data_IF_820641618274
#
_entry.id   IF_820641618274
#
_cell.length_a   1.000
_cell.length_b   1.000
_cell.length_c   1.000
_cell.angle_alpha   90.00
_cell.angle_beta   90.00
_cell.angle_gamma   90.00
#
_symmetry.space_group_name_H-M   'P 1'
#
loop_
_entity.id
_entity.type
_entity.pdbx_description
1 polymer ?
#
# COMPACT_ATOMS: atom_id res chain seq x y z
N UNK A 1 -21.71 0.09 -65.88
CA UNK A 1 -23.27 0.18 -65.15
C UNK A 1 -22.74 0.26 -63.58
N UNK A 2 -23.59 1.60 -62.97
CA UNK A 2 -23.33 1.95 -61.32
C UNK A 2 -21.85 1.75 -61.26
N UNK A 3 -21.51 3.79 -61.49
CA UNK A 3 -20.62 4.55 -60.60
C UNK A 3 -20.83 4.84 -59.16
N UNK A 4 -19.88 4.53 -58.82
CA UNK A 4 -20.40 5.10 -57.07
C UNK A 4 -20.53 6.51 -57.02
N UNK A 5 -21.48 6.71 -55.67
CA UNK A 5 -21.21 7.79 -55.27
C UNK A 5 -21.35 7.40 -53.72
N UNK A 6 -20.25 8.47 -52.99
CA UNK A 6 -20.93 8.04 -51.41
C UNK A 6 -21.79 9.53 -51.03
N UNK A 7 -22.35 9.47 -50.12
CA UNK A 7 -22.80 10.60 -48.84
C UNK A 7 -22.84 9.81 -47.87
N UNK A 8 -23.29 10.71 -46.84
CA UNK A 8 -22.42 10.49 -45.30
C UNK A 8 -23.78 9.76 -44.91
N UNK A 9 -22.83 8.64 -43.67
CA UNK A 9 -24.16 8.62 -42.83
C UNK A 9 -23.74 9.09 -41.51
N UNK A 10 -24.90 9.78 -41.21
CA UNK A 10 -24.79 10.98 -39.61
C UNK A 10 -24.41 10.57 -38.26
N UNK A 11 -23.17 10.93 -38.00
CA UNK A 11 -23.27 10.50 -36.50
C UNK A 11 -24.12 11.29 -35.35
N UNK A 12 -24.72 9.92 -35.13
CA UNK A 12 -26.04 10.12 -33.72
C UNK A 12 -25.05 11.16 -32.62
N UNK A 13 -25.31 12.25 -32.35
CA UNK A 13 -24.97 12.83 -31.13
C UNK A 13 -26.16 12.41 -29.71
N UNK A 14 -25.59 11.44 -29.06
CA UNK A 14 -26.25 10.83 -27.82
C UNK A 14 -25.92 11.93 -26.89
N UNK A 15 -27.54 12.87 -26.61
CA UNK A 15 -27.45 13.80 -25.92
C UNK A 15 -27.12 13.77 -24.35
N UNK A 16 -26.04 14.32 -23.74
CA UNK A 16 -25.98 14.37 -22.55
C UNK A 16 -26.88 14.86 -21.22
N UNK A 17 -27.21 13.70 -20.84
CA UNK A 17 -28.21 13.49 -19.68
C UNK A 17 -27.73 14.09 -18.12
N UNK A 18 -28.16 15.45 -18.23
CA UNK A 18 -27.48 16.34 -16.46
C UNK A 18 -27.93 15.12 -15.55
N UNK A 19 -27.42 14.29 -15.37
CA UNK A 19 -27.60 13.32 -13.81
C UNK A 19 -26.32 13.48 -13.24
N UNK A 20 -25.90 14.88 -12.44
CA UNK A 20 -24.85 14.63 -11.53
C UNK A 20 -24.92 14.00 -10.69
N UNK A 21 -23.99 12.65 -10.62
CA UNK A 21 -23.51 12.07 -9.61
C UNK A 21 -22.71 12.76 -8.85
N UNK A 22 -23.78 12.05 -7.42
CA UNK A 22 -23.11 12.72 -5.95
C UNK A 22 -21.70 12.09 -6.27
N UNK A 23 -20.28 13.00 -5.84
CA UNK A 23 -19.18 12.29 -5.86
C UNK A 23 -19.27 11.39 -4.88
N UNK A 24 -18.98 9.69 -4.70
CA UNK A 24 -19.21 9.38 -4.14
C UNK A 24 -18.01 9.54 -2.66
N UNK A 25 -18.49 9.71 -1.10
CA UNK A 25 -17.43 10.29 -0.55
C UNK A 25 -16.33 9.54 -0.21
N UNK A 26 -16.63 7.95 -0.38
CA UNK A 26 -15.35 7.10 0.20
C UNK A 26 -14.81 6.30 -1.26
N UNK A 27 -14.08 5.52 -0.95
CA UNK A 27 -13.28 4.84 -2.05
C UNK A 27 -13.57 3.27 -1.96
N UNK A 28 -13.92 3.09 -3.67
CA UNK A 28 -14.16 2.05 -3.78
C UNK A 28 -13.06 0.81 -3.53
N UNK A 29 -13.75 -0.11 -2.99
CA UNK A 29 -13.20 -1.51 -2.73
C UNK A 29 -11.97 -1.66 -3.51
N UNK A 30 -10.67 -2.00 -3.05
CA UNK A 30 -9.53 -2.29 -4.00
C UNK A 30 -8.87 -2.96 -3.31
N UNK A 31 -7.94 -4.25 -4.20
CA UNK A 31 -6.71 -4.63 -3.92
C UNK A 31 -5.51 -4.37 -4.31
N UNK A 32 -4.64 -4.49 -3.78
CA UNK A 32 -3.26 -4.32 -4.68
C UNK A 32 -2.96 -2.98 -5.15
N UNK A 33 -3.40 -1.89 -4.32
CA UNK A 33 -3.66 -0.65 -4.30
C UNK A 33 -2.16 -0.07 -3.55
N UNK A 34 -1.84 1.13 -3.14
CA UNK A 34 -0.49 1.47 -2.94
C UNK A 34 -1.33 2.43 -1.71
N UNK A 35 -0.85 2.86 -0.25
CA UNK A 35 -1.07 3.62 0.76
C UNK A 35 0.18 3.97 1.04
N UNK A 36 0.14 5.37 0.94
CA UNK A 36 1.35 6.14 2.34
C UNK A 36 0.98 7.19 2.51
N UNK A 37 1.56 7.27 3.79
CA UNK A 37 1.33 8.29 4.89
C UNK A 37 2.36 9.09 5.60
N UNK A 38 1.89 10.37 5.51
CA UNK A 38 2.76 11.77 6.22
C UNK A 38 2.66 11.82 8.23
N UNK A 39 2.07 10.95 8.42
CA UNK A 39 1.74 10.70 9.68
C UNK A 39 0.58 10.81 9.67
N UNK A 40 -0.24 12.16 9.14
CA UNK A 40 -1.48 12.63 9.45
C UNK A 40 -2.68 12.40 8.64
N UNK A 41 -2.00 11.94 7.33
CA UNK A 41 -3.04 11.37 6.00
C UNK A 41 -2.25 10.34 5.41
N UNK A 42 -3.22 9.62 5.25
CA UNK A 42 -3.21 8.53 4.38
C UNK A 42 -3.13 8.80 2.94
N UNK A 43 -2.72 8.38 1.97
CA UNK A 43 -2.98 9.05 0.52
C UNK A 43 -3.24 7.25 -0.14
N UNK A 44 -3.93 7.02 -0.56
CA UNK A 44 -4.34 5.75 -1.52
C UNK A 44 -4.63 5.63 -2.69
N UNK A 45 -3.70 5.20 -3.62
CA UNK A 45 -3.76 5.00 -4.93
C UNK A 45 -3.68 3.63 -6.22
N UNK A 46 -4.38 3.52 -6.89
CA UNK A 46 -4.45 2.34 -8.07
C UNK A 46 -5.45 0.94 -7.44
N UNK A 47 -4.62 0.09 -6.96
CA UNK A 47 -5.36 -1.45 -7.06
C UNK A 47 -6.71 -1.51 -8.10
N UNK A 48 -6.50 -2.80 -7.77
CA UNK A 48 -8.18 -3.33 -9.03
C UNK A 48 -9.12 -3.95 -7.83
N UNK A 49 -10.41 -4.21 -8.89
CA UNK A 49 -11.55 -5.13 -7.86
C UNK A 49 -12.20 -5.63 -9.24
N UNK A 50 -12.94 -6.31 -9.03
CA UNK A 50 -14.07 -7.16 -9.79
C UNK A 50 -14.91 -6.71 -10.60
N UNK A 51 -15.23 -6.42 -11.83
CA UNK A 51 -16.22 -6.02 -12.59
C UNK A 51 -17.71 -7.05 -12.06
N UNK A 52 -18.73 -6.33 -11.98
CA UNK A 52 -20.09 -7.22 -11.95
C UNK A 52 -20.80 -8.04 -13.17
N UNK A 53 -20.02 -6.75 -14.34
CA UNK A 53 -20.59 -7.06 -15.95
C UNK A 53 -19.60 -7.23 -16.84
N UNK A 54 -18.26 -7.99 -16.74
CA UNK A 54 -17.94 -7.99 -17.83
C UNK A 54 -16.59 -9.81 -17.50
N UNK A 55 -16.74 -10.10 -18.79
CA UNK A 55 -15.88 -11.44 -18.97
C UNK A 55 -14.58 -11.18 -18.21
N UNK A 56 -13.86 -9.83 -18.39
CA UNK A 56 -12.54 -9.55 -17.60
C UNK A 56 -13.05 -9.19 -16.01
N UNK A 57 -12.21 -10.10 -15.42
CA UNK A 57 -12.14 -10.32 -14.18
C UNK A 57 -11.56 -9.23 -13.15
N UNK A 58 -10.45 -8.95 -14.14
CA UNK A 58 -9.79 -7.60 -13.02
C UNK A 58 -9.97 -5.73 -13.57
N UNK A 59 -10.48 -5.48 -12.74
CA UNK A 59 -10.82 -4.18 -13.15
C UNK A 59 -10.11 -3.49 -12.50
N UNK A 60 -9.11 -2.67 -13.08
CA UNK A 60 -7.94 -1.22 -12.26
C UNK A 60 -8.67 -0.43 -12.02
N UNK A 61 -8.63 0.93 -10.62
CA UNK A 61 -9.31 1.42 -10.57
C UNK A 61 -8.76 2.86 -11.14
N UNK A 62 -9.38 3.63 -11.31
CA UNK A 62 -9.04 5.07 -12.04
C UNK A 62 -7.36 5.61 -11.47
N UNK A 63 -6.62 5.89 -12.77
CA UNK A 63 -5.59 6.04 -12.39
C UNK A 63 -5.12 7.67 -11.96
N UNK A 64 -6.11 8.20 -12.49
CA UNK A 64 -6.39 9.82 -11.67
C UNK A 64 -7.13 10.37 -11.13
N UNK A 65 -7.16 9.07 -9.73
CA UNK A 65 -7.71 9.78 -8.53
C UNK A 65 -6.53 9.15 -7.30
N UNK A 66 -6.18 9.94 -6.73
CA UNK A 66 -6.07 9.88 -5.25
C UNK A 66 -6.54 10.28 -3.86
N UNK A 67 -6.99 9.24 -3.21
CA UNK A 67 -8.35 9.15 -1.97
C UNK A 67 -7.33 9.38 -0.83
N UNK A 68 -7.46 10.68 -0.41
CA UNK A 68 -7.08 11.12 0.86
C UNK A 68 -7.68 10.89 2.36
N UNK A 69 -7.11 9.94 2.72
CA UNK A 69 -7.68 10.02 3.98
C UNK A 69 -7.13 11.05 5.53
N UNK A 70 -7.83 11.33 5.74
CA UNK A 70 -7.81 12.08 7.88
C UNK A 70 -7.56 11.30 8.61
N UNK A 71 -6.26 10.72 8.71
CA UNK A 71 -6.46 10.06 10.18
C UNK A 71 -7.06 10.39 11.46
N UNK A 72 -7.16 11.18 11.63
CA UNK A 72 -7.58 12.19 12.51
C UNK A 72 -9.10 11.93 13.00
N UNK A 73 -9.69 12.36 11.92
CA UNK A 73 -11.29 12.31 12.05
C UNK A 73 -11.91 11.72 11.03
N UNK A 74 -11.11 10.92 10.07
CA UNK A 74 -11.84 9.80 9.55
C UNK A 74 -12.39 9.88 7.85
N UNK A 75 -12.24 11.42 7.74
CA UNK A 75 -12.60 11.78 6.62
C UNK A 75 -12.30 11.38 5.42
N UNK A 76 -12.56 10.74 4.00
CA UNK A 76 -11.80 10.56 3.15
C UNK A 76 -12.48 11.67 2.06
N UNK A 77 -11.30 12.30 1.14
CA UNK A 77 -11.24 13.16 -0.12
C UNK A 77 -11.15 12.58 -1.31
N UNK A 78 -11.62 12.35 -2.07
CA UNK A 78 -11.09 12.22 -3.72
C UNK A 78 -10.60 13.56 -4.09
N UNK A 79 -9.39 13.18 -4.65
CA UNK A 79 -8.32 14.50 -5.02
C UNK A 79 -8.47 13.61 -6.75
N UNK A 80 -8.83 14.66 -7.51
CA UNK A 80 -7.89 14.42 -9.08
C UNK A 80 -6.55 14.57 -9.04
N UNK A 81 -5.72 14.05 -10.09
CA UNK A 81 -4.39 14.29 -10.28
C UNK A 81 -4.14 14.52 -11.63
N UNK A 82 -3.23 15.57 -11.90
CA UNK A 82 -2.65 15.74 -13.23
C UNK A 82 -1.15 15.24 -13.30
N UNK A 83 -0.71 15.74 -14.65
CA UNK A 83 0.41 15.72 -14.91
C UNK A 83 0.94 14.59 -16.00
N UNK A 84 2.04 13.74 -15.45
CA UNK A 84 2.51 12.31 -16.29
C UNK A 84 1.66 11.40 -15.29
N UNK A 85 0.69 11.41 -15.22
CA UNK A 85 -0.11 9.84 -14.70
C UNK A 85 0.23 8.69 -14.53
N UNK A 86 0.56 7.82 -13.70
CA UNK A 86 1.24 6.57 -13.68
C UNK A 86 -0.07 5.90 -14.48
N UNK A 87 -0.14 4.66 -15.31
CA UNK A 87 -1.07 3.87 -15.72
C UNK A 87 -1.83 2.91 -14.42
N UNK A 88 -3.06 2.90 -14.67
CA UNK A 88 -3.96 2.25 -13.85
C UNK A 88 -2.96 0.59 -13.24
N UNK A 89 -2.69 0.68 -12.03
CA UNK A 89 -1.78 -0.26 -11.49
C UNK A 89 -2.00 -1.51 -10.44
N UNK A 90 -2.28 -2.62 -10.44
CA UNK A 90 -2.13 -3.35 -8.81
C UNK A 90 -0.50 -3.48 -8.91
N UNK A 91 -0.49 -3.80 -7.46
CA UNK A 91 0.87 -4.61 -6.57
C UNK A 91 2.17 -3.13 -7.01
N UNK A 92 2.23 -2.05 -7.49
CA UNK A 92 3.23 -1.09 -7.17
C UNK A 92 3.68 -1.26 -5.99
N UNK A 93 4.92 -0.38 -5.82
CA UNK A 93 5.67 -0.57 -4.32
C UNK A 93 5.80 1.46 -4.39
N UNK A 94 5.14 1.58 -2.99
CA UNK A 94 5.29 3.23 -3.04
C UNK A 94 5.70 3.46 -1.65
N UNK A 95 6.42 4.46 -1.36
CA UNK A 95 7.17 5.35 -0.32
C UNK A 95 6.41 6.81 -0.06
N UNK A 96 6.17 7.56 0.93
CA UNK A 96 6.54 8.74 1.14
C UNK A 96 7.75 9.24 1.74
N UNK A 97 8.59 9.96 1.15
CA UNK A 97 9.30 10.82 1.97
C UNK A 97 9.74 11.93 1.98
N UNK A 98 9.40 12.89 2.89
CA UNK A 98 9.55 14.26 2.85
C UNK A 98 8.51 15.04 2.18
N UNK A 99 7.16 14.03 2.46
CA UNK A 99 5.91 14.46 1.85
C UNK A 99 5.68 14.50 0.28
N UNK A 100 6.93 13.58 0.01
CA UNK A 100 6.81 13.31 -1.79
C UNK A 100 6.64 12.10 -1.71
N UNK A 101 5.44 11.18 -2.42
CA UNK A 101 4.99 9.91 -2.90
C UNK A 101 6.15 9.54 -4.09
N UNK A 102 7.09 8.66 -3.97
CA UNK A 102 7.44 7.82 -4.79
C UNK A 102 7.13 6.68 -5.29
N UNK A 103 6.76 6.20 -6.17
CA UNK A 103 5.82 4.81 -6.98
C UNK A 103 7.12 4.38 -8.02
N UNK A 104 7.37 2.83 -7.52
CA UNK A 104 8.29 1.94 -8.62
C UNK A 104 7.06 0.81 -8.84
N UNK A 105 7.44 0.54 -10.33
CA UNK A 105 6.92 -1.20 -10.95
C UNK A 105 5.11 -1.16 -10.62
N UNK A 106 4.70 -2.58 -10.23
CA UNK A 106 3.62 -2.64 -10.85
C UNK A 106 2.82 -3.38 -11.97
N UNK A 107 1.30 -3.46 -11.83
CA UNK A 107 1.39 -4.32 -12.97
C UNK A 107 -0.24 -3.61 -13.52
N UNK A 108 -0.39 -3.45 -15.12
CA UNK A 108 -0.89 -2.57 -15.78
C UNK A 108 -1.65 -3.53 -16.56
N UNK A 109 -3.07 -3.42 -17.75
CA UNK A 109 -3.33 -3.99 -18.07
C UNK A 109 -2.29 -4.39 -19.48
N UNK A 110 -1.19 -4.16 -19.55
CA UNK A 110 -0.25 -4.55 -20.54
C UNK A 110 1.09 -5.20 -19.98
N UNK A 111 1.30 -6.13 -18.39
CA UNK A 111 1.43 -6.32 -17.98
C UNK A 111 2.21 -5.69 -16.41
N UNK A 112 3.48 -5.79 -16.57
CA UNK A 112 4.27 -5.63 -15.20
C UNK A 112 5.46 -4.46 -16.31
N UNK A 113 5.70 -3.85 -15.25
CA UNK A 113 6.46 -1.96 -15.33
C UNK A 113 7.39 -2.14 -14.68
N UNK A 114 8.79 -1.26 -14.79
CA UNK A 114 10.29 -0.47 -13.84
C UNK A 114 10.18 0.84 -13.74
N UNK A 115 8.78 1.84 -14.70
CA UNK A 115 8.91 2.64 -14.34
C UNK A 115 8.68 3.56 -13.51
N UNK A 116 9.33 4.61 -12.73
CA UNK A 116 8.99 5.83 -11.59
C UNK A 116 8.48 7.14 -11.82
N UNK A 117 7.88 7.14 -10.76
CA UNK A 117 7.02 8.04 -10.61
C UNK A 117 7.26 8.69 -9.42
N UNK A 118 6.97 10.12 -9.38
CA UNK A 118 6.90 10.84 -8.19
C UNK A 118 5.36 12.00 -7.95
N UNK A 119 5.02 12.54 -6.76
CA UNK A 119 3.77 13.08 -6.41
C UNK A 119 4.43 13.69 -5.57
N UNK A 120 4.46 15.10 -5.18
CA UNK A 120 4.00 16.22 -4.09
C UNK A 120 2.80 16.31 -3.69
N UNK A 121 3.08 16.00 -2.03
CA UNK A 121 1.61 15.72 -1.67
C UNK A 121 1.44 17.15 -0.52
N UNK A 122 2.29 17.76 -0.98
CA UNK A 122 1.76 19.33 -0.63
C UNK A 122 2.40 20.42 -1.99
N UNK A 123 1.77 20.62 -2.33
CA UNK A 123 2.24 21.68 -3.81
C UNK A 123 1.36 22.88 -2.74
N UNK A 124 2.53 23.76 -3.51
CA UNK A 124 2.17 25.24 -3.08
C UNK A 124 0.42 25.96 -3.83
N UNK A 125 0.32 25.41 -5.10
CA UNK A 125 -0.72 25.92 -5.97
C UNK A 125 -1.78 24.61 -5.76
N UNK A 126 -1.77 23.75 -4.99
CA UNK A 126 -2.98 23.09 -5.00
C UNK A 126 -3.17 21.73 -5.35
N UNK A 127 -2.82 21.44 -6.97
CA UNK A 127 -2.66 20.63 -7.65
C UNK A 127 -2.00 19.37 -7.52
N UNK A 128 -2.49 18.26 -7.31
CA UNK A 128 -1.22 16.99 -6.87
C UNK A 128 -0.93 16.74 -8.68
N UNK A 129 0.11 17.20 -9.13
CA UNK A 129 0.55 16.26 -10.55
C UNK A 129 1.59 15.44 -10.25
N UNK A 130 1.38 14.39 -10.77
CA UNK A 130 2.44 13.13 -11.39
C UNK A 130 3.60 14.18 -12.14
N UNK A 131 4.32 13.65 -11.64
CA UNK A 131 5.94 13.60 -12.57
C UNK A 131 6.83 11.85 -12.83
N UNK A 132 6.98 11.51 -14.11
CA UNK A 132 7.28 10.21 -14.55
C UNK A 132 9.02 10.80 -14.50
N UNK A 133 9.74 10.41 -13.53
CA UNK A 133 11.64 10.57 -13.43
C UNK A 133 12.03 9.84 -14.77
N UNK A 134 12.66 10.13 -15.32
CA UNK A 134 13.96 9.16 -16.24
C UNK A 134 14.89 9.15 -15.00
N UNK A 135 14.65 7.83 -14.82
CA UNK A 135 15.98 7.38 -13.27
C UNK A 135 17.36 7.23 -14.32
N UNK A 136 18.43 7.74 -14.23
CA UNK A 136 19.96 6.73 -14.38
C UNK A 136 20.08 5.73 -13.90
N UNK A 137 21.37 4.83 -14.58
CA UNK A 137 21.74 4.01 -14.33
C UNK A 137 20.91 3.12 -14.74
N UNK A 138 20.89 1.38 -14.27
CA UNK A 138 20.21 0.23 -14.60
C UNK A 138 19.15 0.15 -13.87
N UNK A 139 17.97 0.52 -14.20
CA UNK A 139 16.70 0.09 -13.44
C UNK A 139 16.49 -1.61 -13.31
N UNK A 140 15.76 -1.51 -11.91
CA UNK A 140 15.15 -3.05 -11.87
C UNK A 140 14.47 -3.49 -12.65
N UNK A 141 14.32 -5.12 -13.17
CA UNK A 141 13.51 -5.87 -14.00
C UNK A 141 12.18 -4.95 -14.02
N UNK A 142 11.32 -5.29 -14.79
CA UNK A 142 9.94 -4.97 -14.83
C UNK A 142 8.85 -5.53 -13.91
N UNK A 143 8.22 -5.12 -12.63
CA UNK A 143 8.08 -5.89 -11.53
C UNK A 143 6.57 -5.28 -10.56
N UNK A 144 6.29 -6.23 -10.02
CA UNK A 144 5.39 -6.14 -9.22
C UNK A 144 5.42 -6.54 -7.43
N UNK A 145 4.69 -6.65 -6.81
CA UNK A 145 4.42 -7.03 -5.25
C UNK A 145 6.06 -7.43 -4.81
N UNK A 146 6.46 -6.01 -4.98
CA UNK A 146 7.74 -6.05 -4.07
C UNK A 146 7.75 -5.08 -2.65
N UNK A 147 8.78 -5.29 -1.99
CA UNK A 147 8.96 -4.14 -1.10
C UNK A 147 10.02 -2.79 -1.20
N UNK A 148 9.87 -2.20 -0.42
CA UNK A 148 11.46 -0.73 -0.54
C UNK A 148 11.25 -0.42 1.18
N UNK A 149 12.23 -0.53 1.47
CA UNK A 149 12.95 0.42 2.75
C UNK A 149 13.03 1.70 2.64
N UNK A 150 13.57 2.88 3.44
CA UNK A 150 14.08 4.20 3.46
C UNK A 150 15.33 4.19 3.96
N UNK A 151 15.92 4.37 3.79
CA UNK A 151 17.62 4.84 4.85
C UNK A 151 18.10 6.22 4.09
N UNK A 152 18.31 7.15 4.66
CA UNK A 152 18.80 8.55 4.52
C UNK A 152 18.08 8.61 3.15
N UNK A 153 18.51 9.37 2.08
CA UNK A 153 18.40 9.93 1.25
C UNK A 153 18.19 8.74 -0.20
N UNK A 154 18.03 7.59 0.04
CA UNK A 154 18.10 6.00 -0.43
C UNK A 154 16.74 5.45 -0.44
N UNK A 155 16.47 5.47 -1.56
CA UNK A 155 15.25 3.81 -1.86
C UNK A 155 15.80 2.38 -2.13
N UNK A 156 15.87 1.44 -1.41
CA UNK A 156 16.04 0.36 -1.72
C UNK A 156 14.85 -0.77 -1.63
N UNK A 157 14.64 -1.14 -2.90
CA UNK A 157 13.66 -2.14 -3.38
C UNK A 157 14.19 -3.53 -3.61
N UNK A 158 13.31 -4.60 -3.03
CA UNK A 158 14.18 -5.82 -2.68
C UNK A 158 12.75 -6.80 -3.45
N UNK A 159 13.07 -7.80 -3.92
CA UNK A 159 12.63 -8.94 -4.65
C UNK A 159 11.61 -8.57 -5.20
N UNK A 160 10.28 -9.71 -5.57
CA UNK A 160 9.32 -8.70 -6.30
C UNK A 160 8.96 -10.08 -7.63
N UNK A 161 7.89 -10.03 -8.11
CA UNK A 161 7.71 -10.77 -9.75
C UNK A 161 7.18 -10.03 -10.65
N UNK A 162 7.97 -10.79 -11.38
CA UNK A 162 8.36 -9.79 -13.00
C UNK A 162 8.51 -10.76 -14.31
N UNK A 163 9.21 -9.74 -14.90
CA UNK A 163 9.91 -10.56 -16.11
C UNK A 163 11.55 -10.66 -15.83
N UNK A 164 12.25 -11.48 -16.50
CA UNK A 164 13.59 -11.56 -16.60
C UNK A 164 14.02 -10.85 -17.06
N UNK A 165 15.45 -10.52 -16.04
CA UNK A 165 16.16 -9.11 -17.46
C UNK A 165 18.00 -9.41 -17.09
N UNK A 166 18.43 -9.80 -18.17
CA UNK A 166 20.10 -10.47 -18.12
C UNK A 166 20.73 -9.12 -16.87
N UNK A 167 21.48 -9.49 -16.77
CA UNK A 167 22.69 -8.92 -16.23
C UNK A 167 22.65 -7.99 -14.76
N UNK A 168 21.22 -9.24 -14.00
CA UNK A 168 20.75 -8.32 -12.67
C UNK A 168 21.57 -9.60 -11.73
N UNK A 169 21.96 -8.53 -10.39
CA UNK A 169 22.74 -9.04 -9.37
C UNK A 169 21.82 -9.64 -8.43
N UNK A 170 21.51 -10.47 -7.94
CA UNK A 170 21.00 -11.71 -7.42
C UNK A 170 20.57 -13.01 -7.84
N UNK A 171 19.47 -13.62 -8.05
CA UNK A 171 18.86 -14.76 -8.61
C UNK A 171 17.39 -14.52 -8.94
N UNK A 172 17.08 -15.10 -10.07
CA UNK A 172 15.65 -15.12 -11.13
C UNK A 172 15.52 -16.39 -10.53
N UNK A 173 14.00 -16.95 -10.49
CA UNK A 173 13.54 -18.21 -10.21
C UNK A 173 12.05 -17.92 -11.23
N UNK A 174 12.04 -18.50 -12.25
CA UNK A 174 10.84 -18.41 -13.43
C UNK A 174 9.88 -19.10 -12.50
N UNK A 175 8.54 -18.39 -12.51
CA UNK A 175 6.90 -19.49 -12.16
C UNK A 175 7.02 -20.11 -12.91
N UNK A 176 6.63 -22.02 -13.35
CA UNK A 176 6.79 -22.84 -14.16
C UNK A 176 5.06 -22.30 -14.68
N UNK A 177 4.32 -22.01 -13.73
CA UNK A 177 2.76 -21.91 -14.07
C UNK A 177 2.48 -20.18 -15.10
N UNK A 178 3.48 -19.80 -15.34
CA UNK A 178 3.58 -18.59 -16.27
C UNK A 178 3.81 -19.01 -17.36
N UNK A 179 4.56 -19.99 -17.72
CA UNK A 179 4.66 -20.36 -19.32
C UNK A 179 3.39 -20.92 -20.05
N UNK A 180 2.77 -21.54 -19.78
CA UNK A 180 1.06 -21.44 -20.13
C UNK A 180 0.42 -20.32 -20.16
N UNK A 181 0.87 -19.19 -19.34
CA UNK A 181 -0.82 -18.53 -19.20
C UNK A 181 -0.22 -16.91 -19.82
N UNK A 182 1.44 -16.42 -20.17
CA UNK A 182 1.40 -15.38 -20.60
C UNK A 182 2.22 -15.70 -21.83
N UNK A 183 2.53 -14.59 -22.58
CA UNK A 183 3.56 -14.51 -24.07
C UNK A 183 4.83 -14.17 -23.43
N UNK A 184 4.94 -13.77 -22.20
CA UNK A 184 6.68 -13.40 -21.46
C UNK A 184 6.08 -14.18 -20.19
N UNK A 185 7.21 -15.38 -19.57
CA UNK A 185 7.11 -16.21 -18.66
C UNK A 185 7.77 -15.29 -17.22
N UNK A 186 6.85 -15.18 -16.27
CA UNK A 186 7.37 -14.27 -15.28
C UNK A 186 8.06 -15.21 -13.83
N UNK A 187 8.70 -14.68 -12.93
CA UNK A 187 8.99 -14.93 -11.89
C UNK A 187 9.56 -14.08 -10.68
N UNK A 188 10.17 -14.64 -10.14
CA UNK A 188 10.53 -14.62 -8.43
C UNK A 188 11.87 -13.92 -8.58
N UNK A 189 12.39 -12.64 -8.15
CA UNK A 189 13.90 -12.48 -7.75
C UNK A 189 13.77 -12.32 -6.64
N UNK A 190 15.52 -12.09 -5.65
CA UNK A 190 16.11 -11.73 -4.85
C UNK A 190 17.06 -10.67 -4.52
N UNK A 191 16.46 -9.61 -5.83
CA UNK A 191 17.22 -8.38 -6.32
C UNK A 191 17.09 -7.24 -5.31
N UNK A 192 18.21 -6.67 -4.92
CA UNK A 192 18.07 -5.60 -4.21
C UNK A 192 18.73 -4.02 -4.91
N UNK A 193 18.41 -3.60 -5.45
CA UNK A 193 18.20 -2.00 -5.84
C UNK A 193 18.43 -0.99 -5.15
N UNK A 194 18.95 -0.34 -5.40
CA UNK A 194 19.02 1.40 -4.99
C UNK A 194 18.75 2.37 -5.50
N UNK A 195 17.43 3.34 -5.53
CA UNK A 195 17.89 4.23 -5.91
C UNK A 195 17.98 5.84 -5.03
N UNK A 196 19.05 6.35 -5.38
CA UNK A 196 19.41 7.63 -5.31
C UNK A 196 18.06 8.73 -4.97
N UNK A 197 17.99 9.55 -4.39
CA UNK A 197 17.21 10.50 -4.12
C UNK A 197 17.62 11.73 -4.86
N UNK A 198 18.93 11.72 -4.85
CA UNK A 198 19.85 12.96 -4.75
C UNK A 198 19.90 13.34 -6.32
N UNK A 199 19.84 12.17 -7.17
CA UNK A 199 20.34 12.08 -8.82
C UNK A 199 19.21 11.63 -9.08
N UNK A 200 18.45 10.59 -8.85
CA UNK A 200 17.42 9.80 -9.48
C UNK A 200 18.34 8.55 -10.07
N UNK A 201 19.77 8.09 -9.57
CA UNK A 201 20.34 6.95 -10.34
C UNK A 201 20.10 5.88 -9.52
N UNK A 202 20.01 4.65 -10.32
CA UNK A 202 19.82 3.63 -10.31
C UNK A 202 21.55 2.91 -9.76
N UNK A 203 21.46 2.15 -8.13
CA UNK A 203 22.57 1.47 -8.13
C UNK A 203 21.91 -0.22 -7.58
N UNK A 204 23.03 -1.23 -8.01
CA UNK A 204 22.58 -2.37 -7.63
C UNK A 204 23.68 -2.31 -5.80
N UNK A 205 22.76 -2.97 -4.92
CA UNK A 205 23.83 -2.83 -3.87
C UNK A 205 24.43 -4.47 -3.91
N UNK A 206 25.58 -4.47 -3.71
CA UNK A 206 26.61 -5.80 -3.53
C UNK A 206 26.63 -5.85 -1.63
N UNK A 207 25.77 -6.88 -1.72
CA UNK A 207 25.41 -7.31 -0.30
C UNK A 207 26.22 -8.51 0.14
N UNK A 208 26.39 -9.04 1.92
CA UNK A 208 27.13 -10.22 2.28
C UNK A 208 25.96 -10.79 2.85
N UNK A 209 26.44 -12.01 3.34
CA UNK A 209 25.74 -12.81 4.23
C UNK A 209 24.52 -13.78 3.67
N UNK A 210 23.73 -14.57 4.27
CA UNK A 210 22.72 -15.46 3.36
C UNK A 210 21.33 -14.69 3.32
N UNK A 211 21.43 -13.93 1.57
CA UNK A 211 20.32 -13.54 1.23
C UNK A 211 18.67 -14.12 1.33
N UNK A 212 17.81 -13.72 1.71
CA UNK A 212 16.28 -14.60 1.53
C UNK A 212 16.25 -14.60 0.17
N UNK A 213 15.86 -16.08 0.47
CA UNK A 213 14.92 -16.82 -1.42
C UNK A 213 14.60 -15.89 -2.17
N UNK A 214 14.38 -15.78 -3.81
CA UNK A 214 13.62 -14.55 -4.37
C UNK A 214 12.03 -14.78 -3.91
N UNK A 215 11.80 -14.06 -3.67
CA UNK A 215 9.99 -13.81 -3.65
C UNK A 215 9.19 -12.49 -4.19
N UNK A 216 7.95 -12.72 -3.56
CA UNK A 216 7.20 -11.41 -4.32
C UNK A 216 5.85 -11.65 -2.80
N UNK A 217 5.30 -10.54 -2.99
CA UNK A 217 4.01 -10.24 -1.82
C UNK A 217 4.61 -10.50 -0.31
N UNK A 218 6.17 -10.02 -0.11
CA UNK A 218 6.13 -10.20 1.43
C UNK A 218 6.29 -8.88 1.88
N UNK A 219 6.31 -8.56 2.84
CA UNK A 219 6.73 -7.15 3.36
C UNK A 219 7.74 -6.48 3.80
N UNK A 220 7.89 -5.11 3.72
CA UNK A 220 9.10 -4.92 4.13
C UNK A 220 8.74 -3.65 5.51
N UNK A 221 9.72 -3.63 6.35
CA UNK A 221 9.64 -2.64 7.15
C UNK A 221 11.19 -2.12 7.61
N UNK A 222 11.32 -0.91 8.24
CA UNK A 222 12.69 -0.46 8.51
C UNK A 222 12.54 0.32 9.93
N UNK A 223 13.52 -0.70 10.43
CA UNK A 223 13.49 0.57 11.99
C UNK A 223 15.15 0.67 11.73
N UNK A 224 15.69 1.94 11.92
CA UNK A 224 17.20 2.81 12.25
C UNK A 224 17.41 1.77 11.52
N UNK A 225 19.16 1.69 11.21
CA UNK A 225 19.80 1.21 9.47
C UNK A 225 19.52 -0.81 9.26
N UNK A 226 18.32 -0.80 9.69
CA UNK A 226 17.69 -2.09 9.47
C UNK A 226 16.71 -2.19 8.47
N UNK A 227 16.21 -2.71 7.19
CA UNK A 227 15.45 -3.21 6.24
C UNK A 227 14.93 -4.54 6.66
N UNK A 228 13.64 -4.50 7.26
CA UNK A 228 13.19 -6.03 7.45
C UNK A 228 12.45 -6.85 6.34
N UNK A 229 12.73 -7.81 6.45
CA UNK A 229 11.57 -8.48 5.47
C UNK A 229 10.73 -10.01 5.87
N UNK A 230 9.58 -10.32 5.66
CA UNK A 230 8.68 -11.03 6.71
C UNK A 230 8.12 -12.08 5.43
N UNK A 231 8.66 -12.74 5.36
CA UNK A 231 7.24 -14.29 4.58
C UNK A 231 7.53 -13.76 3.21
N UNK A 232 6.23 -13.92 2.43
CA UNK A 232 5.91 -13.62 0.97
C UNK A 232 5.61 -15.24 0.58
N UNK A 233 5.88 -15.02 -0.74
CA UNK A 233 5.51 -16.31 -1.79
C UNK A 233 6.33 -16.71 -2.49
N UNK A 234 7.11 -17.83 -2.69
CA UNK A 234 8.46 -18.29 -3.16
C UNK A 234 7.74 -19.91 -3.76
N UNK A 235 7.41 -20.22 -4.98
CA UNK A 235 7.28 -21.29 -5.60
C UNK A 235 5.64 -21.70 -4.92
N UNK A 236 5.48 -22.90 -4.45
CA UNK A 236 4.24 -23.13 -3.93
C UNK A 236 3.95 -22.89 -2.02
N UNK A 237 5.28 -22.05 -2.13
CA UNK A 237 5.04 -22.21 -0.51
C UNK A 237 4.94 -20.41 -0.09
N UNK A 238 3.69 -20.36 1.05
CA UNK A 238 4.15 -18.33 1.84
C UNK A 238 4.82 -18.68 2.87
N UNK A 239 6.24 -18.16 2.96
CA UNK A 239 7.08 -19.04 4.08
C UNK A 239 7.23 -17.86 5.09
N UNK A 240 7.42 -18.12 6.02
CA UNK A 240 7.23 -17.55 7.53
C UNK A 240 8.78 -16.93 8.31
N UNK A 241 9.82 -16.89 7.26
CA UNK A 241 11.00 -16.24 7.57
C UNK A 241 11.09 -15.03 8.02
N UNK A 242 11.61 -14.68 8.66
CA UNK A 242 12.42 -12.77 8.92
C UNK A 242 13.71 -12.80 9.18
N UNK A 243 13.97 -11.76 7.84
CA UNK A 243 15.58 -11.06 7.66
C UNK A 243 15.46 -9.39 7.61
N UNK A 244 16.61 -9.30 8.54
CA UNK A 244 17.25 -8.15 7.94
C UNK A 244 18.40 -7.72 6.86
N UNK A 245 18.38 -6.70 6.49
CA UNK A 245 19.57 -5.97 5.38
C UNK A 245 19.98 -4.89 6.62
N UNK A 246 21.49 -4.86 6.48
CA UNK A 246 21.95 -4.13 8.05
C UNK A 246 22.12 -2.77 6.69
N UNK A 247 21.67 -1.50 6.38
CA UNK A 247 22.33 -0.46 5.50
C UNK A 247 23.71 -0.11 5.68
N UNK A 248 24.80 -0.23 6.75
CA UNK A 248 25.79 0.43 7.18
C UNK A 248 26.83 -0.89 6.93
N UNK A 249 26.37 -1.81 7.31
CA UNK A 249 27.38 -3.20 6.55
C UNK A 249 27.04 -3.98 5.53
N UNK A 250 25.75 -4.09 4.45
CA UNK A 250 25.46 -4.34 3.59
C UNK A 250 25.42 -5.77 3.84
N UNK A 251 25.26 -6.37 5.22
CA UNK A 251 25.27 -7.86 5.40
C UNK A 251 23.46 -8.20 5.72
N UNK A 252 23.29 -9.38 5.23
CA UNK A 252 22.14 -10.01 5.65
C UNK A 252 22.11 -11.13 6.88
N UNK A 253 21.03 -10.71 7.48
CA UNK A 253 20.84 -11.47 9.08
C UNK A 253 19.40 -12.25 8.86
N UNK A 254 19.32 -13.40 9.05
CA UNK A 254 18.31 -14.46 8.99
C UNK A 254 17.92 -13.93 10.89
N UNK A 255 16.75 -13.91 10.98
CA UNK A 255 16.28 -13.52 12.53
C UNK A 255 15.44 -14.96 12.96
N UNK A 256 16.28 -15.63 13.67
CA UNK A 256 15.47 -16.63 14.69
C UNK A 256 15.06 -16.27 15.69
N UNK A 257 13.28 -15.85 15.75
CA UNK A 257 12.87 -14.88 16.69
C UNK A 257 12.70 -16.54 17.59
N UNK A 258 12.32 -16.15 18.95
CA UNK A 258 12.58 -17.43 19.99
C UNK A 258 10.45 -17.49 20.11
N UNK A 259 10.31 -18.51 20.80
CA UNK A 259 9.04 -18.74 20.72
C UNK A 259 8.34 -19.12 19.75
N UNK A 260 6.69 -18.77 20.05
CA UNK A 260 5.58 -19.24 18.96
C UNK A 260 5.83 -18.01 17.72
N UNK A 261 5.70 -18.62 16.42
CA UNK A 261 6.35 -17.65 15.26
C UNK A 261 4.53 -17.93 14.58
N UNK A 262 4.21 -16.24 13.39
CA UNK A 262 3.27 -16.56 12.84
C UNK A 262 3.22 -17.03 11.66
N UNK A 263 2.53 -18.03 11.28
CA UNK A 263 2.14 -18.98 10.54
C UNK A 263 2.92 -18.45 8.97
N UNK A 264 3.14 -19.08 7.86
CA UNK A 264 3.77 -18.50 6.81
C UNK A 264 2.33 -17.67 6.12
N UNK A 265 2.98 -16.81 5.17
CA UNK A 265 2.04 -16.08 4.61
C UNK A 265 2.94 -14.86 3.37
N UNK A 266 1.59 -14.52 2.39
CA UNK A 266 2.01 -13.55 1.51
C UNK A 266 0.80 -12.66 1.91
N UNK A 267 1.08 -11.42 0.84
CA UNK A 267 -0.01 -10.54 0.87
C UNK A 267 -0.67 -9.82 2.44
N UNK A 268 0.31 -10.11 3.36
CA UNK A 268 0.48 -9.49 4.85
C UNK A 268 1.13 -8.02 4.75
N UNK A 269 0.77 -7.56 5.61
CA UNK A 269 1.69 -6.19 6.23
C UNK A 269 2.51 -6.26 7.34
N UNK A 270 3.65 -5.66 7.03
CA UNK A 270 4.66 -5.40 8.29
C UNK A 270 4.52 -3.70 8.31
N UNK A 271 4.40 -3.47 9.74
CA UNK A 271 4.44 -2.11 9.59
C UNK A 271 5.41 -1.45 11.01
N UNK A 272 6.42 -0.24 10.89
CA UNK A 272 7.00 -0.21 12.16
C UNK A 272 5.88 0.03 13.14
N UNK A 273 5.91 -0.17 14.23
CA UNK A 273 4.95 0.24 15.29
C UNK A 273 5.65 0.74 16.52
N UNK A 274 7.34 0.84 16.46
CA UNK A 274 7.85 1.77 17.49
C UNK A 274 9.49 2.10 16.83
N UNK A 275 10.10 2.43 17.48
CA UNK A 275 11.50 2.16 17.52
C UNK A 275 11.57 0.96 18.17
N UNK A 276 11.19 -0.25 18.46
CA UNK A 276 11.86 -1.26 18.70
C UNK A 276 10.61 -2.54 18.36
N UNK A 277 10.11 -2.00 17.86
CA UNK A 277 8.66 -3.02 17.38
C UNK A 277 8.15 -3.05 16.29
N UNK A 278 7.86 -4.46 15.53
CA UNK A 278 6.90 -4.33 14.08
C UNK A 278 5.73 -4.98 14.15
N UNK A 279 4.97 -4.25 13.84
CA UNK A 279 3.45 -4.90 13.31
C UNK A 279 3.33 -5.46 12.08
N UNK A 280 2.70 -6.85 12.36
CA UNK A 280 2.32 -7.69 11.31
C UNK A 280 0.64 -7.70 11.58
N UNK A 281 0.13 -7.62 10.07
CA UNK A 281 -1.74 -8.11 10.25
C UNK A 281 -1.87 -8.70 8.69
N UNK A 282 -2.83 -10.03 9.05
CA UNK A 282 -3.31 -10.30 7.76
C UNK A 282 -2.37 -11.12 6.93
N UNK A 283 -2.56 -11.83 5.68
CA UNK A 283 -2.27 -12.06 5.07
C UNK A 283 -3.08 -13.72 4.44
N UNK A 284 -2.13 -14.54 3.56
CA UNK A 284 -3.05 -15.39 3.15
C UNK A 284 -1.54 -17.00 3.06
N UNK A 285 -2.19 -17.87 3.47
CA UNK A 285 -1.12 -18.97 4.02
C UNK A 285 -1.27 -19.65 2.33
N UNK A 286 0.32 -20.90 3.06
CA UNK A 286 0.15 -21.92 1.56
C UNK A 286 -1.07 -22.66 1.84
N UNK A 287 -2.02 -22.86 2.47
CA UNK A 287 -3.22 -23.92 2.20
C UNK A 287 -4.74 -22.86 1.73
N UNK A 288 -4.05 -21.78 1.36
CA UNK A 288 -5.19 -20.45 0.47
C UNK A 288 -6.06 -20.28 1.91
N UNK A 289 -5.47 -19.91 3.17
CA UNK A 289 -6.26 -19.78 4.16
C UNK A 289 -6.36 -18.12 4.93
N UNK A 290 -7.48 -17.33 4.19
CA UNK A 290 -7.43 -15.86 4.45
C UNK A 290 -6.95 -15.59 6.20
N UNK A 291 -6.08 -14.52 6.33
CA UNK A 291 -5.51 -13.97 7.99
C UNK A 291 -6.06 -13.07 8.53
N UNK A 292 -6.82 -13.08 9.63
CA UNK A 292 -6.54 -11.96 10.34
C UNK A 292 -5.79 -11.87 11.73
N UNK A 293 -5.03 -12.44 12.08
CA UNK A 293 -4.18 -12.29 13.20
C UNK A 293 -3.36 -11.38 12.97
N UNK A 294 -3.17 -10.62 13.91
CA UNK A 294 -1.97 -9.80 14.14
C UNK A 294 -0.78 -10.23 15.52
N UNK A 295 -0.01 -9.40 14.88
CA UNK A 295 1.59 -9.79 15.62
C UNK A 295 2.21 -8.68 15.64
N UNK A 296 2.85 -8.40 16.93
CA UNK A 296 4.18 -7.92 17.41
C UNK A 296 5.49 -8.58 17.16
N UNK A 297 6.21 -7.66 16.77
CA UNK A 297 7.70 -8.50 16.92
C UNK A 297 8.75 -7.37 17.45
N UNK A 298 8.96 -8.05 18.80
CA UNK A 298 9.97 -6.74 19.20
C UNK A 298 11.33 -7.76 19.73
N UNK A 299 11.80 -5.91 18.72
CA UNK A 299 13.16 -6.67 18.47
C UNK A 299 14.15 -6.51 20.03
N UNK A 300 13.99 -6.06 20.88
CA UNK A 300 14.75 -6.21 22.09
C UNK A 300 14.65 -8.04 23.07
N UNK A 301 13.46 -8.88 22.80
CA UNK A 301 13.12 -9.85 23.33
C UNK A 301 13.66 -10.67 22.16
N UNK A 302 13.67 -10.13 20.85
CA UNK A 302 13.83 -11.11 19.78
C UNK A 302 12.52 -12.38 19.82
N UNK A 303 11.18 -11.69 19.93
CA UNK A 303 10.11 -12.88 19.88
C UNK A 303 8.77 -12.07 19.13
N UNK A 304 7.98 -13.13 18.78
CA UNK A 304 6.48 -12.49 18.11
C UNK A 304 5.65 -12.58 19.15
N UNK A 305 4.72 -11.79 19.45
CA UNK A 305 3.72 -11.51 20.10
C UNK A 305 2.57 -11.24 19.72
N UNK A 306 1.25 -12.68 19.61
CA UNK A 306 0.29 -12.00 19.46
C UNK A 306 -0.24 -10.65 19.95
N UNK A 307 -1.45 -10.17 18.75
CA UNK A 307 -1.57 -8.86 19.11
C UNK A 307 -3.33 -9.13 19.31
N UNK A 308 -3.54 -9.30 20.37
CA UNK A 308 -5.29 -9.33 20.83
C UNK A 308 -5.82 -8.17 20.23
N UNK A 309 -7.01 -8.58 19.13
CA UNK A 309 -7.38 -6.97 18.18
C UNK A 309 -9.10 -7.25 18.24
N UNK A 310 -10.12 -6.51 17.81
CA UNK A 310 -11.14 -6.59 17.78
C UNK A 310 -11.68 -7.02 16.34
N UNK A 311 -10.90 -7.62 15.39
CA UNK A 311 -10.78 -7.77 14.10
C UNK A 311 -10.61 -9.20 13.25
N UNK A 312 -10.95 -9.72 14.53
CA UNK A 312 -10.36 -11.17 13.94
C UNK A 312 -11.55 -11.97 13.36
N UNK A 313 -12.74 -11.46 12.90
CA UNK A 313 -13.51 -11.85 12.02
C UNK A 313 -14.05 -11.17 10.52
N UNK A 314 -12.42 -10.39 10.30
CA UNK A 314 -12.06 -9.48 9.15
C UNK A 314 -10.63 -9.57 8.67
N UNK A 315 -10.69 -11.00 8.39
CA UNK A 315 -9.05 -11.63 7.58
C UNK A 315 -9.32 -10.09 6.06
N UNK A 316 -7.92 -9.30 5.93
CA UNK A 316 -7.45 -9.29 4.84
C UNK A 316 -6.25 -10.01 4.46
N UNK A 317 -5.60 -9.55 2.80
CA UNK A 317 -4.70 -10.17 2.58
C UNK A 317 -5.11 -9.10 1.11
N UNK A 318 -3.31 -8.44 0.71
CA UNK A 318 -3.49 -7.29 -0.39
C UNK A 318 -4.00 -6.16 0.02
N UNK A 319 -3.91 -5.87 1.20
CA UNK A 319 -4.54 -4.72 2.22
C UNK A 319 -3.20 -3.89 2.12
N UNK A 320 -3.55 -2.63 2.58
CA UNK A 320 -2.37 -1.63 2.68
C UNK A 320 -2.46 -1.50 4.29
N UNK A 321 -1.45 -0.97 4.94
CA UNK A 321 -0.85 0.17 6.67
C UNK A 321 -0.06 0.42 6.42
N UNK A 322 -0.72 1.77 7.69
CA UNK A 322 0.10 2.91 7.43
C UNK A 322 0.04 3.49 9.20
N UNK A 323 1.12 3.70 9.55
CA UNK A 323 1.50 3.90 10.82
C UNK A 323 1.13 5.62 10.88
N UNK A 324 -0.26 6.07 11.97
CA UNK A 324 -0.25 7.64 12.36
C UNK A 324 0.96 8.07 13.70
N UNK A 325 1.08 9.07 13.43
CA UNK A 325 1.69 9.76 15.35
C UNK A 325 1.37 9.69 16.15
N UNK A 326 0.03 8.88 16.72
CA UNK A 326 -0.56 8.71 18.13
C UNK A 326 -0.25 7.18 18.13
N UNK A 327 0.23 6.72 17.17
CA UNK A 327 0.94 5.04 17.80
C UNK A 327 -0.52 4.10 17.40
N UNK A 328 -0.77 4.20 16.31
CA UNK A 328 -2.19 3.88 15.66
C UNK A 328 -1.56 3.20 14.36
N UNK A 329 -2.34 1.95 13.75
CA UNK A 329 -1.83 1.28 12.53
C UNK A 329 -3.32 1.42 12.17
N UNK A 330 -3.53 1.92 10.67
CA UNK A 330 -4.62 1.92 9.94
C UNK A 330 -4.10 1.17 8.90
N UNK A 331 -4.59 0.09 8.46
CA UNK A 331 -5.31 -0.66 7.70
C UNK A 331 -6.33 -1.00 6.67
N UNK A 332 -6.36 -0.70 5.50
CA UNK A 332 -7.16 -0.06 4.21
C UNK A 332 -7.05 -1.38 3.23
N UNK A 333 -8.68 -1.13 2.43
CA UNK A 333 -8.98 -2.01 1.61
C UNK A 333 -8.14 -3.63 1.63
N UNK A 334 -7.85 -4.29 0.44
CA UNK A 334 -7.55 -5.53 0.66
C UNK A 334 -8.62 -6.42 0.23
N UNK A 335 -9.11 -7.83 0.61
CA UNK A 335 -9.95 -8.99 -0.06
C UNK A 335 -9.68 -9.60 1.51
N UNK A 336 -11.21 -10.31 1.80
CA UNK A 336 -11.40 -10.80 2.51
C UNK A 336 -11.40 -12.46 2.91
N UNK A 337 -11.59 -12.63 1.34
CA UNK A 337 -11.41 -14.36 1.17
C UNK A 337 -10.12 -14.89 -0.12
N UNK A 338 -10.44 -15.79 -0.20
CA UNK A 338 -9.08 -16.13 -1.63
C UNK A 338 -9.77 -15.90 -2.97
N UNK A 339 -8.76 -14.40 -3.13
CA UNK A 339 -8.62 -13.51 -4.15
C UNK A 339 -8.15 -14.56 -5.32
N UNK A 340 -7.64 -15.45 -5.31
CA UNK A 340 -7.62 -16.60 -6.99
C UNK A 340 -8.68 -16.87 -7.21
N UNK A 341 -9.80 -16.72 -6.65
CA UNK A 341 -10.98 -17.56 -7.12
C UNK A 341 -12.29 -16.50 -7.39
N UNK A 342 -11.21 -15.57 -7.90
CA UNK A 342 -11.56 -14.21 -9.13
C UNK A 342 -13.18 -14.08 -8.87
N UNK A 343 -14.26 -14.30 -9.56
CA UNK A 343 -15.98 -14.66 -9.04
C UNK A 343 -16.04 -14.11 -7.61
N UNK A 344 -15.44 -14.93 -6.95
CA UNK A 344 -15.71 -15.00 -5.62
C UNK A 344 -15.14 -13.77 -4.62
N UNK A 345 -14.54 -12.98 -5.33
CA UNK A 345 -13.38 -12.02 -4.33
C UNK A 345 -14.07 -11.33 -3.71
N UNK A 346 -13.74 -11.43 -2.47
CA UNK A 346 -14.73 -9.58 -1.69
C UNK A 346 -13.75 -8.84 -1.05
N UNK A 347 -13.54 -7.96 -2.02
CA UNK A 347 -12.59 -6.50 -2.02
C UNK A 347 -13.26 -5.88 -1.09
N UNK A 348 -12.10 -5.25 -0.44
CA UNK A 348 -13.37 -4.43 1.31
C UNK A 348 -12.74 -2.74 0.59
N UNK A 349 -12.94 -2.16 1.05
CA UNK A 349 -13.03 -0.68 1.51
C UNK A 349 -12.97 -0.28 2.79
N UNK A 350 -13.09 -0.84 3.76
CA UNK A 350 -12.92 -0.70 5.32
C UNK A 350 -12.29 -0.24 5.67
N UNK A 351 -11.74 0.60 6.64
CA UNK A 351 -10.64 0.84 7.89
C UNK A 351 -10.92 0.09 8.57
N UNK A 352 -9.48 -0.16 8.76
CA UNK A 352 -9.62 -1.16 10.55
C UNK A 352 -8.50 -0.79 11.41
N UNK A 353 -8.77 0.08 12.53
CA UNK A 353 -7.71 0.77 12.98
C UNK A 353 -7.28 -0.37 14.39
N UNK A 354 -6.30 -0.26 14.52
CA UNK A 354 -4.99 -0.70 15.50
C UNK A 354 -4.67 -0.09 16.53
N UNK A 355 -4.73 0.36 17.42
CA UNK A 355 -4.13 1.34 18.52
C UNK A 355 -3.07 0.28 19.21
N UNK A 356 -1.71 0.78 18.71
CA UNK A 356 -0.80 0.33 19.04
C UNK A 356 -0.35 0.73 20.65
N UNK A 357 -0.08 1.76 20.32
CA UNK A 357 -0.09 2.49 22.16
C UNK A 357 -1.12 3.36 22.40
N UNK A 358 -0.92 3.49 23.65
CA UNK A 358 -2.16 4.41 24.70
C UNK A 358 -2.70 5.61 23.91
N UNK A 359 -3.63 5.95 24.00
CA UNK A 359 -3.56 7.47 23.42
C UNK A 359 -3.19 8.20 23.93
N UNK A 360 -2.51 9.43 23.78
CA UNK A 360 -1.95 10.81 24.33
C UNK A 360 -3.09 11.32 25.13
N UNK A 361 -2.62 11.77 26.53
CA UNK A 361 -3.81 12.64 27.38
C UNK A 361 -4.55 13.73 26.38
N UNK A 362 -3.76 13.82 25.50
CA UNK A 362 -4.28 15.40 24.68
C UNK A 362 -5.74 14.39 23.88
N UNK A 363 -5.06 13.42 23.50
CA UNK A 363 -6.33 12.58 22.42
C UNK A 363 -7.24 11.95 23.05
N UNK A 364 -7.22 11.99 24.73
CA UNK A 364 -8.07 11.26 25.30
C UNK A 364 -8.95 12.51 25.77
N UNK A 365 -8.40 13.31 26.15
CA UNK A 365 -9.08 14.45 26.41
C UNK A 365 -10.39 15.45 25.40
N UNK A 366 -9.64 15.83 24.32
CA UNK A 366 -9.90 15.48 22.79
C UNK A 366 -11.72 15.12 22.24
N UNK A 367 -11.21 13.13 23.00
CA UNK A 367 -12.35 12.66 22.49
C UNK A 367 -13.50 13.04 23.77
N UNK A 368 -13.20 12.94 25.17
CA UNK A 368 -14.03 13.65 26.08
C UNK A 368 -14.67 14.57 26.12
N UNK A 369 -14.11 15.53 24.91
CA UNK A 369 -14.82 17.14 24.91
C UNK A 369 -15.77 16.48 23.80
N UNK A 370 -15.42 15.85 22.68
CA UNK A 370 -16.21 15.67 21.74
C UNK A 370 -17.52 14.65 22.38
N UNK A 371 -17.39 13.58 23.31
CA UNK A 371 -18.45 13.05 23.91
C UNK A 371 -19.29 13.69 24.72
N UNK A 372 -18.95 14.60 25.16
CA UNK A 372 -19.31 15.62 26.43
C UNK A 372 -19.54 16.66 25.41
N UNK A 373 -19.83 17.03 24.40
CA UNK A 373 -19.61 18.64 23.88
C UNK A 373 -21.01 19.53 24.09
N UNK A 374 -22.66 18.75 24.76
CA UNK A 374 -23.34 19.75 25.20
C UNK A 374 -23.14 19.98 26.49
N UNK A 375 -22.35 19.51 27.51
CA UNK A 375 -22.17 20.04 28.64
C UNK A 375 -20.96 21.24 28.38
N UNK A 376 -20.05 20.85 28.10
CA UNK A 376 -18.93 22.05 27.60
C UNK A 376 -18.95 22.94 26.35
N UNK A 377 -20.27 23.47 25.85
CA UNK A 377 -20.26 23.92 24.74
C UNK A 377 -20.23 25.53 25.25
N UNK A 378 -20.42 25.96 26.50
CA UNK A 378 -20.64 27.36 26.99
C UNK A 378 -18.42 27.28 27.58
N UNK A 379 -18.43 26.72 27.50
CA UNK A 379 -16.82 26.94 27.83
C UNK A 379 -15.58 26.22 26.45
N UNK A 380 -16.18 25.96 25.54
CA UNK A 380 -15.41 25.60 24.12
C UNK A 380 -14.83 26.62 23.57
N UNK A 381 -15.64 27.95 23.62
CA UNK A 381 -14.85 29.45 23.00
C UNK A 381 -13.58 30.14 24.21
N UNK A 382 -13.33 29.17 25.03
CA UNK A 382 -11.58 29.61 25.83
C UNK A 382 -10.81 28.33 25.82
N UNK A 383 -11.09 27.66 24.48
CA UNK A 383 -9.69 27.16 24.33
C UNK A 383 -8.99 27.20 23.36
N UNK A 384 -7.67 27.17 23.46
CA UNK A 384 -6.98 27.97 21.89
C UNK A 384 -7.56 27.33 20.54
N UNK A 385 -6.96 28.26 19.79
CA UNK A 385 -7.62 28.37 18.37
C UNK A 385 -7.65 27.40 17.45
N UNK A 386 -6.49 26.74 17.41
CA UNK A 386 -6.03 25.45 17.07
C UNK A 386 -6.48 24.17 17.73
N UNK A 387 -7.20 24.22 18.85
CA UNK A 387 -8.06 22.62 19.59
C UNK A 387 -9.15 22.95 19.17
N UNK A 388 -9.70 24.53 19.31
CA UNK A 388 -11.30 24.67 19.02
C UNK A 388 -10.74 24.13 17.53
N UNK A 389 -10.44 24.48 16.77
CA UNK A 389 -10.57 24.28 14.53
C UNK A 389 -10.57 22.53 14.59
N UNK A 390 -9.70 22.20 15.90
CA UNK A 390 -9.72 20.59 15.52
C UNK A 390 -11.03 20.21 16.42
N UNK A 391 -11.32 20.72 17.48
CA UNK A 391 -12.59 19.78 17.91
C UNK A 391 -13.94 20.19 16.84
N UNK A 392 -13.94 21.44 16.48
CA UNK A 392 -14.85 21.71 15.13
C UNK A 392 -15.40 20.85 14.29
N UNK A 393 -13.70 20.24 13.59
CA UNK A 393 -13.57 19.35 12.44
C UNK A 393 -14.26 17.83 13.04
N UNK A 394 -14.04 17.56 14.33
CA UNK A 394 -14.33 16.70 14.79
C UNK A 394 -16.07 16.47 15.17
N UNK A 395 -15.98 17.76 15.86
CA UNK A 395 -18.46 17.59 15.38
C UNK A 395 -18.80 17.47 14.19
N UNK A 396 -18.37 18.34 13.15
CA UNK A 396 -18.77 17.72 11.75
C UNK A 396 -19.00 16.47 11.58
N UNK A 397 -18.42 15.57 12.13
CA UNK A 397 -18.41 14.09 12.02
C UNK A 397 -19.30 13.13 13.11
N UNK A 398 -19.32 13.88 14.19
CA UNK A 398 -20.34 12.94 15.26
C UNK A 398 -21.36 13.07 14.83
N UNK A 399 -22.18 14.10 14.66
CA UNK A 399 -23.63 14.03 14.12
C UNK A 399 -23.86 13.18 12.89
N UNK A 400 -22.80 12.65 12.32
CA UNK A 400 -22.92 11.93 10.65
C UNK A 400 -22.92 10.38 10.97
N UNK A 401 -22.75 9.97 12.91
CA UNK A 401 -22.41 8.77 12.52
C UNK A 401 -23.62 7.95 13.60
N UNK A 402 -24.70 9.29 14.42
CA UNK A 402 -25.73 8.81 14.59
C UNK A 402 -27.58 8.68 13.86
N UNK A 403 -26.68 8.65 12.68
CA UNK A 403 -27.98 8.53 11.75
C UNK A 403 -27.78 7.20 10.74
N UNK A 404 -27.15 6.16 11.18
CA UNK A 404 -27.11 4.58 10.71
C UNK A 404 -27.77 3.62 11.37
#
# INVERSE_FOLDING_TARGET
MADGNEEPQAESEEEDSPGGAASARVPAERSGHVAVTDGRRMFVWGGYKNAPATEFYDFYLPRDEIWVYAMDNGIWQKVKTGGNVPPSMSGSCAVCVDKVLYLFGGHHAHGNTNQFYMLNLSPRDGDLLWEKVECKGTPPSPKDKLGVWVYKNKLFYFGGYGYYQEDSVGTFEFDETSFANASLPRGWNNHVHILSLENFTWSRAITTGKSPSPRAAHACATIGNRGYVFGGRYRDSRINDLYYLNFDTWEWHEVIAQGANPVGRSWHSLTQASSHSLFLFGGFTTEKQPLSDAWIYNLSTNEWIPFKNNHSEKPRLWHTACASKEGEIFVFGGCANNLLAHEKAAHSNEVLIFPIQPKSLVRLCLEAVISFRDMLANSLDHLPKHLLLNIHQRFANSNKTSGS
#
